data_IF_756023517112
#
_entry.id   IF_756023517112
#
_cell.length_a   1.000
_cell.length_b   1.000
_cell.length_c   1.000
_cell.angle_alpha   90.00
_cell.angle_beta   90.00
_cell.angle_gamma   90.00
#
_symmetry.space_group_name_H-M   'P 1'
#
loop_
_entity.id
_entity.type
_entity.pdbx_description
1 polymer ?
#
# COMPACT_ATOMS: atom_id res chain seq x y z
N UNK A 1 -8.60 -0.97 15.37
CA UNK A 1 -6.91 -0.73 14.50
C UNK A 1 -6.73 0.97 13.42
N UNK A 2 -6.15 1.75 14.18
CA UNK A 2 -5.97 3.13 13.56
C UNK A 2 -4.98 3.27 11.61
N UNK A 3 -5.50 3.49 11.04
CA UNK A 3 -4.52 4.14 9.46
C UNK A 3 -4.24 5.43 9.56
N UNK A 4 -2.57 5.25 9.09
CA UNK A 4 -1.61 5.77 9.30
C UNK A 4 -1.89 6.64 7.56
N UNK A 5 -1.68 7.90 7.22
CA UNK A 5 -1.86 8.22 5.82
C UNK A 5 -0.41 8.49 5.41
N UNK A 6 0.45 8.92 6.32
CA UNK A 6 1.62 9.37 5.60
C UNK A 6 3.13 8.52 6.15
N UNK A 7 4.45 8.83 5.46
CA UNK A 7 5.27 8.02 6.02
C UNK A 7 5.70 8.81 7.31
N UNK A 8 5.80 10.12 7.37
CA UNK A 8 6.43 10.59 8.60
C UNK A 8 5.63 9.81 10.30
N UNK A 9 4.21 9.92 10.30
CA UNK A 9 3.84 9.26 11.23
C UNK A 9 3.85 8.03 11.03
N UNK A 10 4.26 6.99 10.20
CA UNK A 10 4.70 5.91 10.38
C UNK A 10 6.10 5.92 11.05
N UNK A 11 7.42 6.72 10.77
CA UNK A 11 8.33 6.27 11.25
C UNK A 11 8.13 7.08 12.93
N UNK A 12 7.07 7.80 12.84
CA UNK A 12 7.70 8.09 14.82
C UNK A 12 6.80 7.77 15.85
N UNK A 13 5.26 6.94 14.75
CA UNK A 13 4.55 5.67 15.76
C UNK A 13 5.85 4.13 15.91
N UNK A 14 6.95 4.43 14.74
CA UNK A 14 7.86 3.24 14.83
C UNK A 14 8.91 3.21 16.13
N UNK A 15 9.32 4.53 16.35
CA UNK A 15 10.38 4.98 17.22
C UNK A 15 11.40 5.58 16.57
N UNK A 16 11.06 6.16 15.39
CA UNK A 16 12.08 7.05 14.76
C UNK A 16 12.26 6.77 13.89
N UNK A 17 13.35 7.48 12.95
CA UNK A 17 14.22 7.18 11.92
C UNK A 17 15.12 5.91 11.93
N UNK A 18 16.24 5.74 13.25
CA UNK A 18 16.99 4.52 13.59
C UNK A 18 16.10 3.41 13.96
N UNK A 19 14.81 3.88 14.36
CA UNK A 19 14.01 2.15 14.84
C UNK A 19 14.04 1.27 13.30
N UNK A 20 13.25 2.17 12.79
CA UNK A 20 12.91 2.16 10.97
C UNK A 20 14.17 1.52 10.41
N UNK A 21 15.02 2.04 10.21
CA UNK A 21 16.32 1.71 9.86
C UNK A 21 17.09 0.12 10.02
N UNK A 22 17.18 -0.04 11.57
CA UNK A 22 17.52 -1.26 12.20
C UNK A 22 16.22 -2.22 11.62
N UNK A 23 14.84 -1.58 11.63
CA UNK A 23 13.65 -3.07 11.12
C UNK A 23 13.83 -3.31 9.50
N UNK A 24 14.47 -2.38 9.07
CA UNK A 24 14.43 -2.73 7.01
C UNK A 24 15.63 -2.80 7.02
N UNK A 25 16.97 -3.00 7.43
CA UNK A 25 18.34 -3.02 7.36
C UNK A 25 18.75 -1.92 6.60
N UNK A 26 18.35 -0.99 6.65
CA UNK A 26 18.22 0.35 5.92
C UNK A 26 19.43 0.77 6.63
N UNK A 27 19.77 1.94 5.81
CA UNK A 27 20.81 2.98 6.71
C UNK A 27 19.78 4.58 6.98
N UNK A 28 20.10 4.89 8.26
CA UNK A 28 19.70 6.14 8.25
C UNK A 28 18.90 7.35 7.28
N UNK A 29 20.19 7.86 6.70
CA UNK A 29 20.33 8.44 5.59
C UNK A 29 19.24 8.40 4.32
N UNK A 30 19.41 7.11 4.94
CA UNK A 30 17.82 6.13 3.25
C UNK A 30 16.52 6.06 4.03
N UNK A 31 16.50 6.07 5.04
CA UNK A 31 15.01 6.09 6.06
C UNK A 31 14.91 7.83 5.76
N UNK A 32 15.73 8.78 6.44
CA UNK A 32 15.71 10.16 6.31
C UNK A 32 14.98 10.44 4.98
N UNK A 33 15.53 10.09 3.83
CA UNK A 33 15.18 10.36 2.38
C UNK A 33 14.08 9.70 2.14
N UNK A 34 13.37 8.93 2.78
CA UNK A 34 12.04 7.97 2.57
C UNK A 34 11.03 9.39 3.23
N UNK A 35 11.31 9.91 4.26
CA UNK A 35 10.36 10.47 5.37
C UNK A 35 10.32 11.92 4.29
N UNK A 36 11.62 12.29 3.57
CA UNK A 36 11.47 14.21 3.46
C UNK A 36 11.81 14.39 2.11
N UNK A 37 12.27 13.57 1.37
CA UNK A 37 12.59 13.40 -0.17
C UNK A 37 11.88 13.03 -1.22
N UNK A 38 10.80 11.72 -0.60
CA UNK A 38 10.44 10.34 -1.47
C UNK A 38 8.71 10.44 -0.78
N UNK A 39 8.28 10.99 0.15
CA UNK A 39 7.37 10.50 1.30
C UNK A 39 6.94 9.33 0.83
N UNK A 40 7.49 7.75 0.72
CA UNK A 40 7.06 6.83 0.16
C UNK A 40 8.55 6.31 0.15
N UNK A 41 7.73 4.89 1.45
CA UNK A 41 8.82 3.71 0.93
C UNK A 41 9.06 2.38 0.06
N UNK A 42 10.41 1.97 -0.07
CA UNK A 42 10.35 0.75 -1.08
C UNK A 42 9.80 -0.18 -0.75
N UNK A 43 8.92 -0.78 -1.91
CA UNK A 43 8.20 -1.86 -1.65
C UNK A 43 8.17 -2.97 -1.37
N UNK A 44 9.68 -3.14 -0.74
CA UNK A 44 10.22 -4.52 -0.48
C UNK A 44 10.24 -4.45 1.29
N UNK A 45 9.86 -3.04 1.65
CA UNK A 45 10.13 -3.37 3.35
C UNK A 45 8.73 -3.05 3.88
N UNK A 46 7.30 -3.63 3.12
CA UNK A 46 6.59 -3.42 3.11
C UNK A 46 5.75 -4.22 4.12
N UNK A 47 6.11 -6.00 4.39
CA UNK A 47 5.60 -6.79 5.63
C UNK A 47 6.19 -6.59 6.36
N UNK A 48 7.91 -6.54 6.74
CA UNK A 48 8.02 -5.83 7.96
C UNK A 48 7.59 -4.82 8.36
N UNK A 49 7.26 -3.48 7.87
CA UNK A 49 6.45 -2.36 8.71
C UNK A 49 5.14 -2.31 9.25
N UNK A 50 4.75 -3.30 8.11
CA UNK A 50 3.35 -3.07 8.59
C UNK A 50 2.85 -4.47 9.51
N UNK A 51 3.91 -5.37 9.89
CA UNK A 51 3.71 -6.06 10.98
C UNK A 51 4.17 -5.56 11.86
N UNK A 52 5.22 -4.57 11.98
CA UNK A 52 5.91 -3.78 12.76
C UNK A 52 4.62 -2.62 13.65
N UNK A 53 3.84 -2.11 12.51
CA UNK A 53 2.84 -1.30 13.04
C UNK A 53 1.46 -1.82 13.23
N UNK A 54 1.12 -3.38 13.09
CA UNK A 54 0.53 -3.82 13.57
C UNK A 54 0.09 -4.26 15.02
N UNK A 55 1.40 -4.74 15.22
CA UNK A 55 1.89 -4.82 17.14
C UNK A 55 1.85 -3.80 17.35
N UNK A 56 1.53 -2.64 16.87
CA UNK A 56 0.93 -1.18 18.02
C UNK A 56 -0.39 -0.63 17.77
N UNK A 57 -0.94 -1.37 16.84
CA UNK A 57 -2.51 -1.81 16.90
C UNK A 57 -2.35 -0.56 15.43
N UNK A 58 -1.91 -1.09 14.52
CA UNK A 58 -2.44 0.99 13.11
C UNK A 58 -2.01 -0.24 11.62
N UNK A 59 -2.22 0.75 11.08
CA UNK A 59 -2.30 -0.05 9.71
C UNK A 59 -1.72 0.99 8.62
N UNK A 60 -1.59 0.85 7.43
CA UNK A 60 -1.25 1.83 6.69
C UNK A 60 -1.36 1.47 4.79
N UNK A 61 -1.98 2.48 4.03
CA UNK A 61 -2.23 1.98 3.00
C UNK A 61 -1.33 1.63 1.95
N UNK A 62 -2.03 0.35 0.74
CA UNK A 62 -0.45 0.61 0.02
C UNK A 62 0.67 1.42 -1.19
N UNK A 63 -0.17 2.37 -0.41
CA UNK A 63 0.65 3.96 -2.00
C UNK A 63 1.54 4.48 -1.03
N UNK A 64 1.92 4.30 0.62
CA UNK A 64 2.93 4.75 1.00
C UNK A 64 4.19 4.04 0.48
N UNK A 65 4.39 2.39 -0.16
CA UNK A 65 5.10 1.90 -0.40
C UNK A 65 5.16 1.97 -1.91
N UNK A 66 4.99 2.71 -2.50
CA UNK A 66 4.67 2.66 -4.07
C UNK A 66 3.94 1.66 -4.65
N UNK A 67 2.75 1.15 -4.07
CA UNK A 67 2.04 -0.06 -4.62
C UNK A 67 0.64 0.39 -4.94
N UNK A 68 0.29 -0.23 -5.99
CA UNK A 68 -1.03 0.27 -6.41
C UNK A 68 -1.78 -0.58 -5.64
N UNK A 69 -3.05 0.04 -5.06
CA UNK A 69 -4.00 -0.63 -4.60
C UNK A 69 -5.18 -1.51 -5.90
N UNK A 70 -5.56 -2.40 -5.11
CA UNK A 70 -6.79 -3.02 -5.92
C UNK A 70 -7.62 -1.78 -6.52
N UNK A 71 -7.55 -1.11 -7.61
CA UNK A 71 -9.15 -1.08 -8.30
C UNK A 71 -9.84 -1.59 -8.70
N UNK A 72 -10.76 -2.20 -7.57
CA UNK A 72 -11.85 -2.70 -8.02
C UNK A 72 -12.67 -2.00 -9.16
N UNK A 73 -12.71 -2.40 -10.69
CA UNK A 73 -13.02 -1.45 -11.92
C UNK A 73 -14.37 -1.90 -11.72
N UNK A 74 -15.11 -0.97 -11.17
CA UNK A 74 -15.97 -0.37 -11.51
C UNK A 74 -17.01 -0.96 -12.80
N UNK A 75 -16.03 -0.26 -13.57
CA UNK A 75 -15.58 -0.75 -15.36
C UNK A 75 -15.74 -1.92 -15.97
N UNK A 76 -15.01 -3.02 -14.88
CA UNK A 76 -15.07 -4.83 -15.18
C UNK A 76 -15.92 -5.23 -15.71
N UNK A 77 -17.00 -5.04 -14.93
CA UNK A 77 -17.75 -5.33 -13.95
C UNK A 77 -19.10 -4.92 -15.65
N UNK A 78 -18.62 -3.90 -16.22
CA UNK A 78 -19.80 -3.27 -17.30
C UNK A 78 -19.68 -3.82 -18.58
N UNK A 79 -18.08 -3.98 -18.38
CA UNK A 79 -17.42 -4.63 -19.92
C UNK A 79 -18.10 -6.06 -19.99
N UNK A 80 -17.71 -6.97 -18.97
CA UNK A 80 -18.44 -8.02 -18.34
C UNK A 80 -19.59 -8.57 -19.05
N UNK A 81 -20.49 -7.68 -18.68
CA UNK A 81 -21.83 -7.87 -18.74
C UNK A 81 -22.66 -7.47 -20.12
N UNK A 82 -21.77 -6.73 -20.32
CA UNK A 82 -21.84 -6.42 -22.44
C UNK A 82 -21.49 -7.51 -23.04
N UNK A 83 -19.99 -8.03 -23.00
CA UNK A 83 -19.91 -9.32 -23.88
C UNK A 83 -21.09 -10.87 -23.64
N UNK A 84 -21.07 -11.05 -21.98
CA UNK A 84 -22.41 -12.30 -22.15
C UNK A 84 -23.43 -11.72 -22.51
N UNK A 85 -24.41 -10.75 -22.20
CA UNK A 85 -25.29 -10.10 -22.76
C UNK A 85 -25.23 -10.73 -24.21
N UNK A 86 -24.88 -10.38 -25.25
CA UNK A 86 -24.49 -10.24 -26.34
C UNK A 86 -24.29 -12.24 -26.92
N UNK A 87 -23.60 -12.59 -26.12
CA UNK A 87 -23.73 -14.14 -27.01
C UNK A 87 -24.89 -14.63 -26.41
N UNK A 88 -26.00 -14.53 -25.28
CA UNK A 88 -26.96 -15.09 -25.12
C UNK A 88 -27.81 -14.86 -26.16
N UNK A 89 -27.75 -13.69 -26.90
CA UNK A 89 -28.80 -13.05 -27.62
C UNK A 89 -28.49 -14.11 -29.21
N UNK A 90 -27.82 -14.08 -29.46
CA UNK A 90 -26.73 -15.29 -30.83
C UNK A 90 -27.14 -16.25 -31.23
N UNK A 91 -27.67 -16.81 -29.84
CA UNK A 91 -27.87 -18.63 -29.84
C UNK A 91 -29.51 -18.70 -29.30
N UNK A 92 -30.16 -17.78 -29.73
CA UNK A 92 -31.68 -17.55 -29.36
C UNK A 92 -32.26 -17.33 -30.90
N UNK A 93 -31.56 -16.80 -32.17
CA UNK A 93 -31.90 -16.90 -33.79
C UNK A 93 -31.46 -17.91 -34.27
#
# INVERSE_FOLDING_TARGET
MKTISNVAEIVEVLGGIERVAALTEAKDPAVWNWVYAFEAFPANTYFVLIEALKQRGYTAPPHLWKMRGIRLRKRAAARLKRRTGTRLKKRAA
#
